data_IF_917461968249
#
_entry.id   IF_917461968249
#
_cell.length_a   1.000
_cell.length_b   1.000
_cell.length_c   1.000
_cell.angle_alpha   90.00
_cell.angle_beta   90.00
_cell.angle_gamma   90.00
#
_symmetry.space_group_name_H-M   'P 1'
#
loop_
_entity.id
_entity.type
_entity.pdbx_description
1 polymer ?
#
# COMPACT_ATOMS: atom_id res chain seq x y z
N UNK A 1 -22.77 21.33 34.53
CA UNK A 1 -22.35 21.77 32.98
C UNK A 1 -22.57 23.01 32.74
N UNK A 2 -21.43 23.92 32.21
CA UNK A 2 -21.62 25.39 31.40
C UNK A 2 -22.44 25.29 30.57
N UNK A 3 -23.30 26.51 30.22
CA UNK A 3 -24.37 26.13 28.90
C UNK A 3 -23.21 26.53 27.88
N UNK A 4 -22.26 27.24 27.69
CA UNK A 4 -21.24 26.75 26.67
C UNK A 4 -20.67 25.21 26.37
N UNK A 5 -20.80 24.67 27.44
CA UNK A 5 -20.14 22.86 27.14
C UNK A 5 -21.25 22.22 26.56
N UNK A 6 -22.43 22.50 26.87
CA UNK A 6 -23.84 21.92 26.28
C UNK A 6 -23.91 22.13 24.75
N UNK A 7 -24.20 23.37 24.40
CA UNK A 7 -23.89 24.00 23.65
C UNK A 7 -22.82 23.64 22.75
N UNK A 8 -21.61 23.54 22.70
CA UNK A 8 -20.71 22.96 21.93
C UNK A 8 -20.72 21.13 21.23
N UNK A 9 -21.37 20.10 22.90
CA UNK A 9 -21.32 19.13 22.56
C UNK A 9 -22.91 18.37 21.39
N UNK A 10 -23.87 19.97 21.83
CA UNK A 10 -24.60 20.02 20.68
C UNK A 10 -24.22 19.76 19.06
N UNK A 11 -23.64 20.85 18.99
CA UNK A 11 -22.95 21.31 17.55
C UNK A 11 -22.08 19.92 17.38
N UNK A 12 -21.32 19.37 17.77
CA UNK A 12 -20.64 18.16 17.74
C UNK A 12 -21.30 17.01 17.55
N UNK A 13 -22.56 17.10 18.45
CA UNK A 13 -23.53 16.22 17.72
C UNK A 13 -24.51 16.25 16.66
N UNK A 14 -24.88 17.09 16.45
CA UNK A 14 -25.46 17.46 15.40
C UNK A 14 -24.48 17.61 13.85
N UNK A 15 -23.32 17.72 13.87
CA UNK A 15 -21.72 17.74 13.20
C UNK A 15 -22.03 16.41 12.16
N UNK A 16 -21.99 15.00 13.55
CA UNK A 16 -21.74 13.81 13.27
C UNK A 16 -22.92 13.42 12.98
N UNK A 17 -24.41 13.55 13.29
CA UNK A 17 -25.48 12.97 12.82
C UNK A 17 -25.37 13.53 11.23
N UNK A 18 -24.97 14.68 11.07
CA UNK A 18 -24.93 15.12 9.67
C UNK A 18 -24.01 14.51 8.67
N UNK A 19 -22.63 14.69 9.52
CA UNK A 19 -21.67 13.57 8.41
C UNK A 19 -22.32 12.15 8.15
N UNK A 20 -23.07 11.28 9.39
CA UNK A 20 -23.62 10.15 9.08
C UNK A 20 -24.78 9.72 8.45
N UNK A 21 -25.39 11.18 8.17
CA UNK A 21 -26.61 11.07 7.33
C UNK A 21 -26.22 11.35 5.74
N UNK A 22 -25.45 12.13 5.43
CA UNK A 22 -24.66 12.16 4.34
C UNK A 22 -23.97 11.41 3.83
N UNK A 23 -23.87 10.31 4.43
CA UNK A 23 -23.00 9.09 4.03
C UNK A 23 -23.61 8.48 3.97
N UNK A 24 -24.97 7.97 4.71
CA UNK A 24 -26.06 6.91 4.06
C UNK A 24 -26.93 7.27 2.94
N UNK A 25 -26.76 8.06 3.08
CA UNK A 25 -28.09 8.68 1.55
C UNK A 25 -27.80 8.51 0.67
N UNK A 26 -26.39 8.41 0.11
CA UNK A 26 -26.02 9.33 -1.67
C UNK A 26 -25.95 7.81 -1.86
N UNK A 27 -26.68 7.30 -2.98
CA UNK A 27 -26.64 6.57 -4.03
C UNK A 27 -27.18 7.45 -5.61
N UNK A 28 -27.12 8.89 -5.14
CA UNK A 28 -27.65 9.93 -6.17
C UNK A 28 -27.06 11.32 -6.12
N UNK A 29 -26.81 11.42 -6.78
CA UNK A 29 -26.29 13.19 -7.16
C UNK A 29 -26.56 13.97 -6.50
N UNK A 30 -26.06 14.39 -5.75
CA UNK A 30 -27.23 15.57 -4.98
C UNK A 30 -26.62 16.87 -5.71
N UNK A 31 -27.84 17.47 -6.29
CA UNK A 31 -27.57 18.73 -7.00
C UNK A 31 -27.83 20.16 -6.40
N UNK A 32 -27.18 20.89 -5.93
CA UNK A 32 -27.34 21.72 -5.64
C UNK A 32 -26.29 23.24 -4.72
N UNK A 33 -26.13 24.67 -4.59
CA UNK A 33 -25.03 25.42 -4.80
C UNK A 33 -24.65 25.33 -3.22
N UNK A 34 -25.85 25.02 -2.05
CA UNK A 34 -25.74 24.87 -0.85
C UNK A 34 -24.93 23.74 -0.46
N UNK A 35 -24.99 22.87 -1.11
CA UNK A 35 -24.61 21.02 -1.35
C UNK A 35 -23.26 20.90 -1.70
N UNK A 36 -22.41 22.30 -3.10
CA UNK A 36 -21.35 22.22 -3.46
C UNK A 36 -20.62 22.43 -2.48
N UNK A 37 -21.04 23.70 -1.51
CA UNK A 37 -20.22 24.26 -0.28
C UNK A 37 -19.80 23.14 1.00
N UNK A 38 -20.98 22.17 1.27
CA UNK A 38 -20.68 21.57 2.24
C UNK A 38 -20.07 20.17 1.65
N UNK A 39 -19.61 20.55 0.20
CA UNK A 39 -18.75 19.23 -0.31
C UNK A 39 -17.09 19.18 -0.60
N UNK A 40 -17.19 21.34 -0.41
CA UNK A 40 -15.81 21.63 -0.15
C UNK A 40 -15.40 21.73 1.03
N UNK A 41 -16.25 21.75 1.80
CA UNK A 41 -15.45 21.62 3.55
C UNK A 41 -15.48 19.72 4.22
N UNK A 42 -16.51 19.03 3.26
CA UNK A 42 -15.74 17.72 3.45
C UNK A 42 -15.43 16.59 2.13
N UNK A 43 -14.26 16.71 2.37
CA UNK A 43 -13.19 15.90 1.16
C UNK A 43 -14.53 14.73 0.70
N UNK A 44 -14.58 14.28 -0.22
CA UNK A 44 -15.84 13.31 -0.52
C UNK A 44 -14.83 12.01 -1.07
N UNK A 45 -14.35 10.99 0.48
CA UNK A 45 -14.06 9.89 0.97
C UNK A 45 -14.55 8.85 -0.33
N UNK A 46 -15.56 9.45 -1.07
CA UNK A 46 -15.69 8.07 -2.22
C UNK A 46 -14.64 8.29 -3.43
N UNK A 47 -13.85 8.86 -3.34
CA UNK A 47 -12.47 9.10 -3.96
C UNK A 47 -11.49 7.50 -3.84
N UNK A 48 -12.39 6.91 -2.43
CA UNK A 48 -11.28 5.69 -2.22
C UNK A 48 -12.06 4.65 -2.33
N UNK A 49 -13.18 4.67 -3.29
CA UNK A 49 -14.31 3.63 -3.11
C UNK A 49 -14.28 3.13 -4.36
N UNK A 50 -13.08 2.81 -5.44
CA UNK A 50 -13.13 2.30 -6.33
C UNK A 50 -11.43 2.02 -5.96
N UNK A 51 -11.71 0.81 -5.14
CA UNK A 51 -10.44 -0.12 -4.65
C UNK A 51 -10.46 -0.84 -6.16
N UNK A 52 -10.00 0.05 -7.14
CA UNK A 52 -9.25 -0.46 -8.50
C UNK A 52 -8.55 -1.19 -8.31
N UNK A 53 -7.40 -1.69 -9.70
CA UNK A 53 -5.98 -2.10 -9.61
C UNK A 53 -5.68 -1.17 -8.74
N UNK A 54 -4.65 -1.87 -7.99
CA UNK A 54 -3.04 -1.18 -7.29
C UNK A 54 -2.26 -1.74 -7.57
N UNK A 55 -1.18 -1.06 -7.99
CA UNK A 55 0.29 -1.83 -7.91
C UNK A 55 0.78 -2.12 -6.71
N UNK A 56 1.24 -3.72 -6.77
CA UNK A 56 1.78 -4.02 -5.47
C UNK A 56 3.14 -4.80 -5.85
N UNK A 57 4.27 -4.62 -4.81
CA UNK A 57 5.38 -5.10 -4.94
C UNK A 57 5.94 -6.69 -4.33
N UNK A 58 6.08 -7.01 -5.21
CA UNK A 58 6.45 -8.92 -4.63
C UNK A 58 7.87 -9.07 -4.94
N UNK A 59 8.02 -9.54 -4.21
CA UNK A 59 9.46 -10.68 -3.66
C UNK A 59 10.16 -11.67 -3.44
N UNK A 60 11.03 -12.27 -4.06
CA UNK A 60 11.31 -13.52 -3.88
C UNK A 60 12.83 -13.70 -3.86
N UNK A 61 12.83 -14.46 -2.79
CA UNK A 61 14.70 -15.04 -2.75
C UNK A 61 15.34 -16.29 -3.17
N UNK A 62 16.35 -16.44 -3.51
CA UNK A 62 17.12 -17.87 -3.96
C UNK A 62 17.67 -17.87 -2.65
N UNK A 63 17.91 -18.98 -2.32
CA UNK A 63 18.42 -19.86 -0.72
C UNK A 63 19.66 -20.51 -1.37
N UNK A 64 20.65 -20.67 -1.12
CA UNK A 64 21.65 -20.88 -1.30
C UNK A 64 21.57 -22.56 -1.35
N UNK A 65 22.28 -22.98 -1.95
CA UNK A 65 22.31 -24.97 -2.56
C UNK A 65 23.33 -25.24 -0.84
N UNK A 66 22.89 -25.99 -0.02
CA UNK A 66 23.41 -26.86 0.58
C UNK A 66 24.14 -27.89 0.17
N UNK A 67 24.75 -28.68 0.63
CA UNK A 67 25.83 -30.12 0.11
C UNK A 67 24.31 -31.35 -0.21
N UNK A 68 23.19 -31.03 0.28
CA UNK A 68 22.05 -32.27 0.04
C UNK A 68 20.60 -31.60 -0.75
N UNK A 69 20.77 -29.77 -0.96
CA UNK A 69 19.84 -29.25 -1.61
C UNK A 69 20.40 -28.29 -2.67
N UNK A 70 19.98 -28.15 -3.53
CA UNK A 70 19.97 -27.46 -4.76
C UNK A 70 19.40 -26.10 -4.70
N UNK A 71 20.08 -25.00 -5.13
CA UNK A 71 19.80 -23.20 -4.65
C UNK A 71 17.92 -23.47 -5.39
N UNK A 72 16.98 -23.01 -4.64
CA UNK A 72 15.64 -23.08 -5.06
C UNK A 72 15.24 -21.41 -4.82
N UNK A 73 14.09 -20.60 -5.36
CA UNK A 73 13.36 -19.78 -5.18
C UNK A 73 12.36 -20.13 -4.03
N UNK A 74 12.49 -18.95 -3.25
CA UNK A 74 11.31 -18.93 -2.28
C UNK A 74 9.89 -18.23 -3.51
N UNK A 75 9.04 -18.83 -3.01
CA UNK A 75 7.50 -18.36 -3.35
C UNK A 75 7.28 -16.81 -3.11
N UNK A 76 6.73 -16.01 -4.33
CA UNK A 76 6.55 -15.00 -4.33
C UNK A 76 5.83 -14.32 -3.06
N UNK A 77 6.32 -13.30 -2.63
CA UNK A 77 5.59 -13.06 -1.28
C UNK A 77 5.51 -11.16 -1.42
N UNK A 78 4.04 -10.66 -1.17
CA UNK A 78 3.89 -9.00 -1.16
C UNK A 78 4.36 -8.77 -0.39
N UNK A 79 5.30 -7.58 -0.71
CA UNK A 79 5.89 -6.70 0.60
C UNK A 79 4.88 -5.80 0.98
N UNK A 80 4.69 -5.58 2.31
CA UNK A 80 3.66 -5.10 3.42
C UNK A 80 2.29 -5.83 3.11
N UNK A 81 2.31 -6.78 4.18
CA UNK A 81 1.11 -7.12 4.88
C UNK A 81 0.13 -6.46 5.39
N UNK A 82 -1.01 -6.59 5.25
CA UNK A 82 -2.34 -5.16 6.08
C UNK A 82 -1.93 -5.47 7.62
N UNK A 83 -1.52 -4.43 8.06
CA UNK A 83 -1.30 -3.96 9.24
C UNK A 83 -2.63 -4.36 10.34
N UNK A 84 -2.74 -4.92 11.41
CA UNK A 84 -3.99 -5.12 12.16
C UNK A 84 -4.61 -3.52 12.84
N UNK A 85 -5.68 -3.16 12.79
CA UNK A 85 -6.33 -1.88 13.38
C UNK A 85 -6.22 -1.93 14.76
N UNK A 86 -5.45 -1.32 15.40
CA UNK A 86 -5.79 -1.09 17.40
C UNK A 86 -5.95 0.45 16.81
N UNK A 87 -7.03 0.38 18.17
CA UNK A 87 -7.42 1.76 18.95
C UNK A 87 -6.83 3.07 18.52
N UNK A 88 -5.21 2.64 19.44
CA UNK A 88 -4.40 3.39 19.52
C UNK A 88 -3.63 4.24 18.17
N UNK A 89 -3.98 3.47 17.71
CA UNK A 89 -3.28 4.40 16.02
C UNK A 89 -4.23 5.06 15.38
N UNK A 90 -5.39 5.53 16.29
CA UNK A 90 -6.18 6.75 15.68
C UNK A 90 -5.84 8.21 15.66
N UNK A 91 -4.72 7.99 17.17
CA UNK A 91 -4.30 9.24 17.31
C UNK A 91 -2.77 9.45 16.65
N UNK A 92 -2.08 8.80 16.33
CA UNK A 92 -0.56 8.66 16.00
C UNK A 92 -0.61 6.89 15.21
N UNK A 93 -0.16 6.42 13.84
CA UNK A 93 0.38 5.52 14.03
C UNK A 93 1.78 5.60 12.99
N UNK A 94 2.87 6.16 13.37
CA UNK A 94 4.10 6.23 12.50
C UNK A 94 4.27 4.64 11.21
N UNK A 95 4.22 3.41 11.54
CA UNK A 95 4.05 2.29 10.66
C UNK A 95 3.17 2.84 9.78
N UNK A 96 1.99 3.23 9.40
CA UNK A 96 1.24 3.53 8.35
C UNK A 96 1.50 4.33 7.48
N UNK A 97 2.50 5.35 8.28
CA UNK A 97 2.62 7.09 7.51
C UNK A 97 4.21 6.28 6.50
N UNK A 98 4.93 4.87 7.03
CA UNK A 98 5.89 4.05 6.30
C UNK A 98 5.35 3.16 5.10
N UNK A 99 4.63 2.77 5.53
CA UNK A 99 3.84 1.83 4.65
C UNK A 99 3.17 2.32 3.47
N UNK A 100 2.57 3.75 4.01
CA UNK A 100 1.65 4.67 2.88
C UNK A 100 2.98 5.20 2.19
N UNK A 101 4.42 5.54 2.17
CA UNK A 101 5.50 6.03 1.81
C UNK A 101 6.01 4.69 0.73
N UNK A 102 5.73 3.94 1.58
CA UNK A 102 6.71 2.93 0.15
C UNK A 102 5.48 2.24 -0.48
N UNK A 103 3.82 2.44 -0.74
CA UNK A 103 3.02 2.05 -1.32
C UNK A 103 3.24 3.67 -2.56
N UNK A 104 3.20 4.46 -1.70
CA UNK A 104 3.19 5.67 -3.09
C UNK A 104 4.98 5.46 -3.96
N UNK A 105 6.10 4.93 -3.15
CA UNK A 105 6.93 4.73 -4.27
C UNK A 105 7.13 4.00 -4.91
N UNK A 106 5.96 2.47 -4.94
CA UNK A 106 5.82 1.51 -5.48
C UNK A 106 4.69 2.58 -6.73
N UNK A 107 4.01 3.48 -6.67
CA UNK A 107 3.00 3.74 -7.43
C UNK A 107 3.69 5.09 -8.28
N UNK A 108 4.76 5.23 -8.33
CA UNK A 108 5.53 6.00 -8.55
C UNK A 108 6.59 5.42 -9.52
N UNK A 109 6.84 4.18 -9.08
CA UNK A 109 7.40 3.71 -10.27
C UNK A 109 6.66 3.05 -11.14
N UNK A 110 5.17 2.77 -10.86
CA UNK A 110 3.95 2.52 -11.82
C UNK A 110 3.80 3.29 -13.06
N UNK A 111 3.84 4.80 -12.39
CA UNK A 111 3.82 6.26 -13.28
C UNK A 111 4.87 5.98 -14.60
N UNK A 112 5.88 5.92 -13.62
CA UNK A 112 7.27 6.20 -14.18
C UNK A 112 7.35 4.78 -15.94
N UNK A 113 7.20 3.65 -15.56
CA UNK A 113 6.63 2.51 -16.51
C UNK A 113 5.70 2.94 -17.58
N UNK A 114 4.62 3.62 -17.43
CA UNK A 114 3.65 4.13 -18.27
C UNK A 114 4.20 5.55 -18.86
N UNK A 115 4.60 6.72 -18.16
CA UNK A 115 5.18 7.89 -18.80
C UNK A 115 6.65 7.27 -19.75
N UNK A 116 7.22 5.83 -19.86
CA UNK A 116 8.50 5.38 -20.46
C UNK A 116 8.46 5.77 -21.62
N UNK A 117 9.21 6.73 -22.64
CA UNK A 117 9.40 6.04 -23.77
C UNK A 117 9.93 4.79 -24.78
N UNK A 118 9.64 4.65 -25.76
CA UNK A 118 9.56 3.47 -26.43
C UNK A 118 11.58 3.04 -26.18
N UNK A 119 12.40 4.14 -26.30
CA UNK A 119 13.49 3.49 -26.17
C UNK A 119 14.40 3.71 -24.39
N UNK A 120 13.12 3.63 -23.78
CA UNK A 120 13.62 4.21 -22.27
C UNK A 120 13.87 3.13 -21.55
N UNK A 121 14.87 3.03 -20.86
CA UNK A 121 15.48 1.31 -19.04
C UNK A 121 14.82 2.02 -18.55
N UNK A 122 13.75 1.75 -17.62
CA UNK A 122 13.01 2.12 -16.50
C UNK A 122 14.49 2.08 -15.54
N UNK A 123 15.36 1.11 -15.39
CA UNK A 123 16.29 0.79 -14.39
C UNK A 123 17.39 2.23 -14.41
N UNK A 124 16.98 2.84 -15.23
CA UNK A 124 17.56 4.29 -14.80
C UNK A 124 17.23 5.16 -14.22
N UNK A 125 15.56 4.63 -14.01
CA UNK A 125 14.70 5.86 -12.87
C UNK A 125 15.26 5.72 -11.47
N UNK A 126 15.20 6.65 -10.95
CA UNK A 126 15.20 6.86 -9.37
C UNK A 126 14.31 5.95 -8.84
N UNK A 127 13.18 5.73 -9.15
CA UNK A 127 11.70 5.33 -8.23
C UNK A 127 12.44 3.52 -8.63
N UNK A 128 12.87 3.50 -9.65
CA UNK A 128 13.47 1.89 -9.65
C UNK A 128 14.39 1.50 -8.96
N UNK A 129 15.53 2.42 -8.56
CA UNK A 129 16.85 2.02 -7.93
C UNK A 129 16.13 2.33 -6.25
N UNK A 130 15.26 3.10 -5.75
CA UNK A 130 14.38 3.04 -4.62
C UNK A 130 13.73 1.78 -4.09
N UNK A 131 12.76 1.22 -5.24
CA UNK A 131 12.26 0.49 -5.34
C UNK A 131 12.98 -1.21 -4.94
N UNK A 132 14.08 -1.12 -5.87
CA UNK A 132 15.18 -2.39 -5.54
C UNK A 132 15.69 -2.18 -4.38
N UNK A 133 15.96 -0.91 -3.68
CA UNK A 133 16.43 -1.03 -2.39
C UNK A 133 15.39 -1.75 -1.17
N UNK A 134 14.13 -1.05 -1.53
CA UNK A 134 13.00 -1.45 -0.75
C UNK A 134 12.95 -2.74 -1.26
N UNK A 135 12.90 -3.78 -1.94
CA UNK A 135 12.92 -5.15 -2.08
C UNK A 135 13.83 -5.74 -1.43
N UNK A 136 15.32 -5.02 -1.39
CA UNK A 136 16.37 -6.00 -0.78
C UNK A 136 16.16 -5.65 0.88
N UNK A 137 15.63 -4.51 1.11
CA UNK A 137 15.30 -4.48 2.18
C UNK A 137 14.30 -5.72 3.00
N UNK A 138 13.56 -5.50 2.50
CA UNK A 138 12.42 -6.77 2.82
C UNK A 138 13.00 -8.29 2.91
N UNK A 139 13.89 -8.82 1.90
CA UNK A 139 14.35 -10.15 1.87
C UNK A 139 15.80 -9.80 2.94
N UNK A 140 16.12 -9.01 2.80
CA UNK A 140 17.54 -8.89 3.66
C UNK A 140 17.12 -8.74 5.36
N UNK A 141 16.02 -7.89 5.41
CA UNK A 141 15.51 -7.50 7.18
C UNK A 141 14.10 -8.58 7.49
N UNK A 142 13.27 -9.05 6.64
CA UNK A 142 12.33 -9.07 6.65
C UNK A 142 11.25 -8.29 7.38
N UNK A 143 11.68 -7.26 7.83
CA UNK A 143 11.16 -6.18 8.95
C UNK A 143 11.66 -4.96 8.59
N UNK A 144 10.57 -4.13 9.23
CA UNK A 144 11.41 -2.93 9.16
C UNK A 144 10.81 -2.23 10.71
N UNK A 145 11.73 -1.82 11.61
CA UNK A 145 11.83 -2.13 13.20
C UNK A 145 10.72 -3.26 13.58
N UNK A 146 10.06 -2.83 14.10
CA UNK A 146 9.21 -4.22 14.81
C UNK A 146 8.23 -5.01 13.74
N UNK A 147 8.12 -3.92 12.43
CA UNK A 147 7.05 -4.50 11.72
C UNK A 147 7.61 -5.42 10.59
N UNK A 148 6.90 -6.43 10.26
CA UNK A 148 6.59 -7.36 9.13
C UNK A 148 6.66 -6.86 8.25
N UNK A 149 7.66 -6.80 7.47
CA UNK A 149 7.29 -6.57 5.85
C UNK A 149 6.71 -7.50 4.87
N UNK A 150 7.23 -8.82 5.23
CA UNK A 150 6.44 -9.91 4.32
C UNK A 150 5.85 -10.69 5.28
N UNK A 151 4.83 -11.48 4.84
CA UNK A 151 4.10 -12.80 5.23
C UNK A 151 4.29 -13.32 5.72
N UNK A 152 5.36 -14.36 5.93
CA UNK A 152 6.06 -15.42 5.98
C UNK A 152 7.66 -15.03 5.97
N UNK A 153 8.34 -15.22 6.85
CA UNK A 153 9.33 -15.27 7.08
C UNK A 153 10.41 -15.78 5.79
N UNK A 154 10.96 -14.74 5.42
CA UNK A 154 12.28 -15.41 4.24
C UNK A 154 13.18 -16.41 4.99
N UNK A 155 13.56 -17.49 4.01
CA UNK A 155 14.43 -18.49 4.58
C UNK A 155 15.76 -17.33 4.56
N UNK A 156 16.73 -18.03 5.22
CA UNK A 156 18.29 -17.45 5.69
C UNK A 156 18.87 -18.02 4.71
N UNK A 157 19.94 -17.34 4.41
CA UNK A 157 20.89 -17.38 3.42
C UNK A 157 20.54 -17.43 1.78
N UNK A 158 19.78 -16.16 1.32
CA UNK A 158 19.49 -15.61 0.54
C UNK A 158 20.65 -15.09 0.04
N UNK A 159 21.08 -15.08 -1.64
CA UNK A 159 22.13 -14.84 -1.90
C UNK A 159 21.57 -13.66 -3.20
N UNK A 160 20.18 -14.35 -3.83
CA UNK A 160 19.80 -13.45 -4.87
C UNK A 160 18.25 -13.22 -4.90
N UNK A 161 18.05 -12.23 -5.32
CA UNK A 161 16.69 -11.40 -5.03
C UNK A 161 15.73 -11.33 -6.53
N UNK A 162 14.66 -11.36 -6.72
CA UNK A 162 14.04 -10.66 -7.76
C UNK A 162 12.78 -9.95 -7.13
N UNK A 163 12.18 -8.88 -7.73
CA UNK A 163 11.14 -8.55 -7.38
C UNK A 163 10.40 -8.07 -8.49
N UNK A 164 8.82 -8.51 -8.22
CA UNK A 164 8.17 -8.46 -9.49
C UNK A 164 6.91 -7.17 -9.37
N UNK A 165 6.41 -5.82 -10.00
CA UNK A 165 5.52 -4.89 -9.76
C UNK A 165 3.84 -5.98 -10.63
N UNK A 166 2.88 -5.87 -10.04
CA UNK A 166 1.82 -6.51 -10.91
C UNK A 166 0.83 -5.59 -9.97
N UNK A 167 -0.67 -5.84 -10.89
CA UNK A 167 -1.47 -5.21 -10.92
C UNK A 167 -2.95 -5.92 -9.91
N UNK A 168 -2.58 -5.18 -9.03
CA UNK A 168 -3.58 -6.36 -8.24
C UNK A 168 -5.24 -5.69 -7.93
N UNK A 169 -5.99 -6.38 -8.53
CA UNK A 169 -7.42 -6.18 -8.51
C UNK A 169 -7.60 -6.74 -7.54
N UNK A 170 -8.19 -5.44 -6.20
CA UNK A 170 -8.95 -6.13 -4.52
C UNK A 170 -10.33 -6.30 -4.49
N UNK A 171 -10.60 -6.84 -4.38
CA UNK A 171 -12.32 -6.14 -3.26
C UNK A 171 -12.11 -5.88 -2.12
N UNK A 172 -13.18 -5.71 -1.70
CA UNK A 172 -13.08 -4.75 -0.36
C UNK A 172 -12.74 -5.51 0.77
N UNK A 173 -13.12 -6.54 0.40
CA UNK A 173 -13.19 -7.66 1.82
C UNK A 173 -12.18 -8.65 1.57
N UNK A 174 -11.34 -8.99 0.47
CA UNK A 174 -10.62 -10.43 0.24
C UNK A 174 -8.97 -9.63 0.32
N UNK A 175 -8.63 -10.66 1.14
CA UNK A 175 -6.98 -10.40 1.28
C UNK A 175 -6.32 -10.97 0.38
N UNK A 176 -6.64 -11.91 -0.45
CA UNK A 176 -6.00 -12.74 -1.69
C UNK A 176 -6.80 -11.22 -2.67
N UNK A 177 -5.65 -11.43 -3.67
CA UNK A 177 -6.28 -10.52 -5.34
C UNK A 177 -7.18 -11.45 -5.99
N UNK A 178 -8.00 -11.05 -6.60
CA UNK A 178 -9.03 -11.47 -7.19
C UNK A 178 -8.41 -12.05 -8.62
N UNK A 179 -7.57 -10.58 -9.65
CA UNK A 179 -6.76 -10.91 -10.24
C UNK A 179 -5.08 -10.28 -9.93
N UNK A 180 -4.42 -10.45 -10.60
CA UNK A 180 -2.84 -10.01 -10.32
C UNK A 180 -2.41 -10.25 -11.53
N UNK A 181 -2.35 -9.28 -12.42
CA UNK A 181 -1.49 -8.48 -13.50
C UNK A 181 0.09 -8.38 -13.44
N UNK A 182 0.83 -9.03 -14.10
CA UNK A 182 2.38 -8.76 -14.16
C UNK A 182 2.60 -7.38 -14.88
N UNK A 183 2.95 -6.65 -14.13
CA UNK A 183 3.88 -5.37 -14.89
C UNK A 183 5.29 -5.31 -15.18
N UNK A 184 6.15 -5.78 -14.27
CA UNK A 184 7.55 -5.67 -13.91
C UNK A 184 7.61 -6.69 -13.52
N UNK A 185 8.91 -7.36 -13.72
CA UNK A 185 10.20 -7.90 -13.01
C UNK A 185 11.27 -8.00 -13.55
N UNK A 186 12.01 -7.26 -12.17
CA UNK A 186 13.23 -7.44 -12.20
C UNK A 186 14.27 -8.73 -12.36
N UNK A 187 15.59 -8.43 -13.12
CA UNK A 187 16.42 -9.39 -13.40
C UNK A 187 16.91 -9.70 -11.99
N UNK A 188 17.63 -11.12 -11.82
CA UNK A 188 18.14 -11.57 -10.49
C UNK A 188 19.53 -10.72 -10.35
N UNK A 189 19.09 -10.02 -8.93
CA UNK A 189 19.84 -9.29 -8.31
C UNK A 189 20.68 -10.10 -7.27
N UNK A 190 21.94 -9.82 -6.99
CA UNK A 190 23.07 -10.23 -5.67
C UNK A 190 22.18 -9.31 -4.61
N UNK A 191 22.22 -9.91 -3.75
CA UNK A 191 21.68 -9.31 -2.34
C UNK A 191 23.45 -8.56 -2.13
N UNK A 192 22.84 -7.30 -0.82
CA UNK A 192 24.47 -6.90 -0.44
C UNK A 192 24.46 -6.29 0.76
N UNK A 193 25.56 -6.82 1.75
CA UNK A 193 25.43 -6.44 2.85
C UNK A 193 25.95 -5.36 3.41
#
# INVERSE_FOLDING_TARGET
MSRTALLTLLLIGAYFALLTFGLRKHKHLVQGPWLFFFRAFFPNWKFYHAAGHAPRLYVRGQCVASADTPAHWSDWQRVYARMPFRLRHVLHNPVVNLALNHQNLVDHLWSDIQDLPEDGDIRQRATYQLVTRLAHEAIANGRWGDVPMVPVPLPTGITHFQFELRMDALLEDQRVPVSSELVLQSPVLPTWH
#
